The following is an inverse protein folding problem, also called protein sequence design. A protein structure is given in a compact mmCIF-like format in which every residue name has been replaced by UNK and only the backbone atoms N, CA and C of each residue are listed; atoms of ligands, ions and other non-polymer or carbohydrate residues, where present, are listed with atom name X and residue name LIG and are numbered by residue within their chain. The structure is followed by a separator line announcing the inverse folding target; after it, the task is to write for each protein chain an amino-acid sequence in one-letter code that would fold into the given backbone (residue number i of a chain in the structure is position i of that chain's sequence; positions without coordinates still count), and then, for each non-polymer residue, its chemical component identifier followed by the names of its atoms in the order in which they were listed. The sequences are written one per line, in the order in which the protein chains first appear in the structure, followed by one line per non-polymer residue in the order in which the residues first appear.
data_IF_013023784200
#
_entry.id   IF_013023784200
#
_cell.length_a   1.000
_cell.length_b   1.000
_cell.length_c   1.000
_cell.angle_alpha   90.00
_cell.angle_beta   90.00
_cell.angle_gamma   90.00
#
_symmetry.space_group_name_H-M   'P 1'
#
loop_
_entity.id
_entity.type
_entity.pdbx_description
1 polymer ?
#
# COMPACT_ATOMS: atom_id res chain seq x y z
N UNK A 1 1.33 -6.18 -7.13
CA UNK A 1 1.00 -7.40 -6.53
C UNK A 1 2.42 -8.22 -7.43
N UNK A 2 2.83 -9.41 -6.48
CA UNK A 2 3.42 -10.51 -7.52
C UNK A 2 2.97 -11.82 -7.05
N UNK A 3 2.27 -12.45 -7.78
CA UNK A 3 2.10 -14.18 -7.55
C UNK A 3 3.03 -14.80 -7.90
N UNK A 4 3.04 -16.12 -6.92
CA UNK A 4 4.15 -16.85 -7.20
C UNK A 4 3.26 -18.54 -6.97
N UNK A 5 3.51 -19.26 -7.64
CA UNK A 5 3.43 -20.94 -7.21
C UNK A 5 4.29 -21.34 -7.34
N UNK A 6 4.65 -22.51 -6.51
CA UNK A 6 5.57 -23.23 -5.63
C UNK A 6 7.34 -22.19 -6.03
N UNK A 7 7.05 -21.18 -5.47
CA UNK A 7 8.47 -20.37 -5.25
C UNK A 7 8.63 -19.64 -6.93
N UNK A 8 7.77 -19.72 -7.54
CA UNK A 8 8.15 -18.67 -8.69
C UNK A 8 7.66 -17.79 -9.55
N UNK A 9 7.72 -16.68 -9.74
CA UNK A 9 7.16 -15.71 -10.28
C UNK A 9 6.10 -16.02 -11.66
N UNK A 10 5.00 -16.23 -11.34
CA UNK A 10 4.10 -16.37 -12.21
C UNK A 10 3.98 -14.88 -12.48
N UNK A 11 3.18 -14.04 -12.22
CA UNK A 11 2.39 -12.62 -12.71
C UNK A 11 2.66 -12.29 -11.54
N UNK A 12 2.30 -10.65 -12.22
CA UNK A 12 2.01 -9.36 -11.77
C UNK A 12 1.40 -8.14 -12.00
N UNK A 13 0.56 -7.70 -10.89
CA UNK A 13 -0.16 -6.55 -11.23
C UNK A 13 0.66 -5.42 -10.54
N UNK A 14 0.44 -4.14 -11.34
CA UNK A 14 1.01 -2.93 -10.56
C UNK A 14 0.16 -2.19 -10.66
N UNK A 15 -0.11 -1.06 -9.91
CA UNK A 15 -0.90 0.26 -9.93
C UNK A 15 -0.05 1.54 -9.22
N UNK A 16 -0.42 2.56 -9.95
CA UNK A 16 0.22 3.33 -9.96
C UNK A 16 -0.61 4.79 -9.20
N UNK A 17 0.05 4.76 -8.12
CA UNK A 17 -1.03 6.03 -6.88
C UNK A 17 -0.23 7.25 -6.93
N UNK A 18 -0.96 8.20 -7.05
CA UNK A 18 -0.29 9.86 -7.04
C UNK A 18 1.31 10.03 -6.00
N UNK A 19 2.01 11.08 -6.88
CA UNK A 19 2.70 10.97 -5.97
C UNK A 19 2.86 11.48 -4.41
N UNK A 20 1.81 11.97 -3.96
CA UNK A 20 1.79 12.50 -2.51
C UNK A 20 1.37 11.38 -1.78
N UNK A 21 0.73 10.34 -2.44
CA UNK A 21 0.43 9.11 -1.36
C UNK A 21 1.59 8.63 -0.31
N UNK A 22 0.71 8.57 1.03
CA UNK A 22 2.09 7.70 2.05
C UNK A 22 2.22 6.08 1.56
N UNK A 23 2.83 5.64 1.86
CA UNK A 23 3.58 4.43 1.84
C UNK A 23 2.64 3.35 2.36
N UNK A 24 2.51 4.23 3.80
CA UNK A 24 1.31 3.10 4.13
C UNK A 24 0.02 2.71 3.24
N UNK A 25 -0.11 3.97 3.00
CA UNK A 25 -1.74 3.88 2.23
C UNK A 25 -1.53 3.08 0.53
N UNK A 26 -0.12 3.18 0.22
CA UNK A 26 0.00 2.24 -1.20
C UNK A 26 0.27 1.37 -0.63
N UNK A 27 0.51 0.45 0.71
CA UNK A 27 0.61 -0.55 1.22
C UNK A 27 -0.52 -1.27 1.08
N UNK A 28 -1.50 -0.29 1.70
CA UNK A 28 -3.00 -0.69 2.15
C UNK A 28 -3.54 -0.69 0.59
N UNK A 29 -3.69 -0.20 -0.04
CA UNK A 29 -3.89 -0.17 -1.39
C UNK A 29 -3.28 -1.93 -2.17
N UNK A 30 -2.04 -2.15 -2.33
CA UNK A 30 -1.89 -2.84 -2.48
C UNK A 30 -2.46 -4.82 -2.22
N UNK A 31 -2.59 -4.40 -0.60
CA UNK A 31 -3.36 -5.64 0.14
C UNK A 31 -4.68 -5.54 -0.81
N UNK A 32 -5.91 -4.95 -0.62
CA UNK A 32 -6.84 -4.24 -0.98
C UNK A 32 -7.33 -5.19 -2.47
N UNK A 33 -6.34 -4.66 -3.38
CA UNK A 33 -6.05 -4.79 -4.80
C UNK A 33 -5.88 -6.54 -4.89
N UNK A 34 -4.99 -7.29 -4.21
CA UNK A 34 -4.76 -8.35 -3.98
C UNK A 34 -5.72 -9.34 -3.59
N UNK A 35 -6.72 -9.02 -2.65
CA UNK A 35 -8.09 -9.87 -2.10
C UNK A 35 -9.12 -9.84 -3.51
N UNK A 36 -9.12 -8.08 -3.64
CA UNK A 36 -10.28 -8.15 -5.38
C UNK A 36 -10.36 -9.12 -6.14
N UNK A 37 -8.66 -9.01 -6.53
CA UNK A 37 -7.92 -10.13 -7.65
C UNK A 37 -8.36 -11.35 -7.51
N UNK A 38 -8.01 -12.28 -6.07
CA UNK A 38 -8.55 -13.33 -5.34
C UNK A 38 -9.68 -13.44 -5.64
N UNK A 39 -10.82 -12.51 -5.52
CA UNK A 39 -12.38 -12.90 -5.63
C UNK A 39 -12.36 -12.36 -7.12
N UNK A 40 -12.06 -11.71 -8.23
CA UNK A 40 -12.70 -11.88 -9.33
C UNK A 40 -11.78 -12.90 -10.01
N UNK A 41 -10.60 -13.85 -9.41
CA UNK A 41 -10.17 -15.14 -10.55
C UNK A 41 -10.90 -16.31 -9.63
N UNK A 42 -11.78 -15.79 -8.44
CA UNK A 42 -12.20 -17.34 -7.77
C UNK A 42 -11.37 -18.02 -6.91
N UNK A 43 -10.39 -17.99 -6.94
CA UNK A 43 -9.23 -18.17 -6.23
C UNK A 43 -9.67 -18.87 -4.65
N UNK A 44 -9.24 -19.82 -4.23
CA UNK A 44 -10.46 -20.96 -2.85
C UNK A 44 -9.14 -20.47 -1.96
N UNK A 45 -7.95 -20.38 -1.81
CA UNK A 45 -7.24 -19.94 -0.58
C UNK A 45 -5.92 -19.38 -1.16
N UNK A 46 -5.58 -18.06 -0.45
CA UNK A 46 -4.42 -17.27 -0.96
C UNK A 46 -3.52 -17.00 0.69
N UNK A 47 -2.52 -17.18 0.05
CA UNK A 47 -1.57 -16.48 1.32
C UNK A 47 -1.05 -14.97 0.78
N UNK A 48 -1.37 -13.92 1.07
CA UNK A 48 -0.76 -13.01 0.99
C UNK A 48 0.20 -12.24 2.44
N UNK A 49 1.45 -11.98 1.53
CA UNK A 49 2.92 -12.04 2.45
C UNK A 49 3.13 -10.51 2.24
N UNK A 50 3.18 -10.01 3.58
CA UNK A 50 3.48 -8.31 3.54
C UNK A 50 4.76 -7.94 4.16
N UNK A 51 5.58 -6.98 3.89
CA UNK A 51 6.47 -6.88 4.82
C UNK A 51 6.30 -5.83 6.00
N UNK A 52 4.94 -4.98 5.51
CA UNK A 52 4.09 -3.86 6.26
C UNK A 52 3.54 -4.39 7.69
N UNK A 53 4.09 -4.55 9.00
CA UNK A 53 3.69 -4.84 9.96
C UNK A 53 2.14 -3.99 10.06
N UNK A 54 2.59 -2.25 10.16
CA UNK A 54 1.87 -1.45 10.09
C UNK A 54 0.09 -1.96 9.77
N UNK A 55 0.22 -2.00 7.98
CA UNK A 55 -0.61 -2.21 7.57
C UNK A 55 -1.34 -3.16 8.10
N UNK A 56 -0.44 -4.68 8.25
CA UNK A 56 -1.06 -5.76 8.80
C UNK A 56 -2.01 -5.64 10.48
N UNK A 57 -1.44 -4.94 10.93
CA UNK A 57 -2.02 -4.63 12.27
C UNK A 57 -3.15 -3.40 11.89
N UNK A 58 -3.29 -2.36 11.25
CA UNK A 58 -4.21 -1.57 10.99
C UNK A 58 -5.23 -2.31 10.60
N UNK A 59 -5.46 -3.64 9.82
CA UNK A 59 -6.35 -4.64 9.05
C UNK A 59 -6.74 -5.42 10.70
N UNK A 60 -5.72 -5.98 11.40
CA UNK A 60 -6.62 -6.65 12.19
C UNK A 60 -7.10 -5.86 13.58
N UNK A 61 -6.77 -4.29 13.80
CA UNK A 61 -7.27 -3.02 14.55
C UNK A 61 -8.34 -3.55 14.53
N UNK A 62 -9.41 -3.22 15.83
CA UNK A 62 -10.84 -2.54 15.69
C UNK A 62 -10.41 -1.23 15.32
N UNK A 63 -9.58 -0.52 14.73
CA UNK A 63 -10.06 0.89 13.82
C UNK A 63 -10.62 1.00 13.03
N UNK A 64 -11.69 2.43 12.47
CA UNK A 64 -12.52 2.55 11.36
C UNK A 64 -12.20 3.36 10.91
N UNK A 65 -11.48 3.50 10.18
CA UNK A 65 -10.74 4.22 9.43
C UNK A 65 -11.18 3.95 8.02
N UNK A 66 -12.33 5.09 7.58
CA UNK A 66 -12.99 4.70 6.29
C UNK A 66 -12.17 3.39 5.12
N UNK A 67 -11.00 3.13 4.53
CA UNK A 67 -10.17 3.04 4.00
C UNK A 67 -9.88 1.31 4.75
N UNK A 68 -9.43 1.00 5.68
CA UNK A 68 -9.39 -0.03 6.56
C UNK A 68 -10.95 -0.87 6.52
N UNK A 69 -11.83 -0.27 7.11
CA UNK A 69 -12.96 -1.09 6.78
C UNK A 69 -13.99 -1.20 5.39
N UNK A 70 -12.91 -0.75 4.18
CA UNK A 70 -13.49 -0.96 3.14
C UNK A 70 -12.21 -2.18 2.21
N UNK A 71 -11.09 -2.10 3.55
CA UNK A 71 -10.13 -3.58 3.09
C UNK A 71 -10.97 -4.86 3.90
N UNK A 72 -11.42 -4.53 5.14
CA UNK A 72 -12.37 -5.74 5.90
C UNK A 72 -13.67 -5.70 5.06
N UNK A 73 -14.29 -5.26 4.52
CA UNK A 73 -15.42 -5.60 4.12
C UNK A 73 -15.10 -6.33 2.96
N UNK A 74 -14.39 -6.43 1.77
CA UNK A 74 -13.62 -7.41 0.91
C UNK A 74 -13.00 -8.43 0.94
N UNK A 75 -12.25 -8.40 2.45
CA UNK A 75 -11.77 -9.82 2.99
C UNK A 75 -13.23 -10.82 3.59
N UNK A 76 -14.47 -9.93 3.87
CA UNK A 76 -15.57 -10.17 4.32
C UNK A 76 -16.60 -11.14 2.75
N UNK A 77 -16.24 -9.98 2.21
CA UNK A 77 -16.88 -10.50 1.21
C UNK A 77 -16.89 -11.32 -0.05
N UNK A 78 -15.09 -11.70 0.25
CA UNK A 78 -15.02 -12.89 -0.48
C UNK A 78 -14.90 -14.34 -0.31
N UNK A 79 -15.21 -15.14 -1.08
CA UNK A 79 -15.16 -16.28 -1.16
C UNK A 79 -13.75 -17.19 -0.79
N UNK A 80 -12.78 -16.64 -1.51
CA UNK A 80 -11.47 -17.19 -0.93
C UNK A 80 -11.06 -17.11 0.80
N UNK A 81 -10.70 -18.01 1.00
CA UNK A 81 -9.61 -18.45 2.54
C UNK A 81 -7.97 -17.33 2.41
N UNK A 82 -8.76 -16.18 2.72
CA UNK A 82 -7.42 -15.42 2.41
C UNK A 82 -6.31 -15.16 4.00
N UNK A 83 -5.47 -15.80 4.20
CA UNK A 83 -4.64 -15.72 5.17
C UNK A 83 -3.10 -14.36 4.94
N UNK A 84 -3.23 -13.80 5.75
CA UNK A 84 -2.22 -12.66 6.11
C UNK A 84 -1.30 -12.71 6.44
N UNK A 85 0.02 -12.86 5.97
CA UNK A 85 1.52 -13.15 6.66
C UNK A 85 2.21 -12.14 6.87
N UNK A 86 3.27 -11.75 7.42
CA UNK A 86 3.76 -11.04 7.75
C UNK A 86 5.55 -11.31 7.39
N UNK A 87 6.10 -10.66 6.60
CA UNK A 87 7.83 -11.31 6.27
C UNK A 87 8.52 -9.96 6.38
N UNK A 88 9.98 -10.33 6.51
CA UNK A 88 10.74 -9.60 6.73
C UNK A 88 11.51 -8.60 5.83
N UNK A 89 11.27 -7.34 5.43
CA UNK A 89 11.59 -6.75 4.61
C UNK A 89 13.32 -6.96 4.24
N UNK A 90 14.28 -7.72 4.99
CA UNK A 90 15.50 -7.61 5.10
C UNK A 90 16.23 -8.99 4.62
N UNK A 91 15.14 -10.27 4.64
CA UNK A 91 14.84 -11.76 4.29
C UNK A 91 15.06 -11.58 3.08
N UNK A 92 16.54 -12.26 2.62
CA UNK A 92 16.48 -12.60 0.89
C UNK A 92 14.82 -13.59 0.45
N UNK A 93 13.88 -13.07 0.42
CA UNK A 93 12.67 -13.26 -0.47
C UNK A 93 12.51 -12.60 -1.30
N UNK A 94 12.84 -13.45 -2.46
CA UNK A 94 12.63 -13.34 -4.03
C UNK A 94 11.25 -12.46 -4.53
N UNK A 95 10.25 -13.01 -3.85
CA UNK A 95 9.12 -12.40 -3.76
C UNK A 95 8.79 -10.67 -3.10
N UNK A 96 9.18 -10.77 -2.58
CA UNK A 96 9.71 -9.38 -1.63
C UNK A 96 10.17 -8.06 -2.47
N UNK A 97 11.64 -8.60 -2.84
CA UNK A 97 12.45 -8.02 -3.42
C UNK A 97 11.82 -7.72 -5.08
N UNK A 98 11.43 -8.29 -5.62
CA UNK A 98 10.10 -8.47 -6.66
C UNK A 98 8.85 -7.79 -6.28
N UNK A 99 8.60 -7.40 -5.82
CA UNK A 99 7.37 -6.69 -4.97
C UNK A 99 7.61 -5.35 -5.02
N UNK A 100 9.26 -5.26 -4.39
CA UNK A 100 9.42 -3.53 -4.10
C UNK A 100 10.25 -3.13 -5.32
N UNK A 101 10.72 -4.01 -6.35
CA UNK A 101 11.11 -3.46 -7.49
C UNK A 101 9.69 -2.71 -8.61
N UNK A 102 9.01 -3.93 -8.86
CA UNK A 102 7.30 -3.20 -9.53
C UNK A 102 7.39 -1.46 -8.96
N UNK A 103 7.35 -1.91 -7.52
CA UNK A 103 6.60 -0.54 -6.41
C UNK A 103 7.61 0.64 -7.46
N UNK A 104 8.81 0.14 -7.13
CA UNK A 104 9.74 1.61 -7.54
C UNK A 104 9.33 1.66 -8.82
N UNK A 105 9.20 0.77 -9.67
CA UNK A 105 9.17 0.88 -11.28
C UNK A 105 7.93 1.64 -11.71
N UNK A 106 6.83 1.55 -10.96
CA UNK A 106 5.70 2.33 -11.05
C UNK A 106 5.50 3.39 -10.12
N UNK A 107 6.60 3.80 -9.64
CA UNK A 107 6.74 5.50 -9.53
C UNK A 107 6.99 6.68 -10.93
N UNK A 108 7.29 5.52 -11.62
CA UNK A 108 8.20 6.27 -13.24
C UNK A 108 6.20 6.20 -14.11
N UNK A 109 5.34 5.85 -13.90
CA UNK A 109 4.41 5.98 -14.34
C UNK A 109 3.86 6.91 -14.29
N UNK A 110 3.43 7.75 -16.03
CA UNK A 110 2.61 9.20 -16.05
C UNK A 110 1.28 9.02 -15.41
N UNK A 111 0.66 7.98 -16.15
CA UNK A 111 -1.22 7.66 -15.93
C UNK A 111 -1.47 7.13 -14.49
N UNK A 112 -2.13 7.48 -13.72
CA UNK A 112 -2.53 7.35 -12.21
C UNK A 112 -3.38 6.59 -12.28
N UNK A 113 -3.42 5.43 -11.57
CA UNK A 113 -4.95 4.67 -11.55
C UNK A 113 -5.42 5.07 -10.28
N UNK A 114 -4.90 5.55 -8.93
CA UNK A 114 -5.05 6.00 -7.91
C UNK A 114 -5.03 7.21 -7.03
N UNK A 115 -5.51 8.28 -6.90
CA UNK A 115 -5.68 9.94 -6.53
C UNK A 115 -6.35 9.89 -5.37
N UNK A 116 -5.09 10.05 -4.35
CA UNK A 116 -5.19 10.20 -2.74
C UNK A 116 -4.78 11.11 -1.92
N UNK A 117 -5.62 12.19 -1.60
CA UNK A 117 -4.71 13.34 -0.77
C UNK A 117 -4.11 13.22 0.18
N UNK A 118 -3.27 14.06 0.42
CA UNK A 118 -1.98 14.25 1.30
C UNK A 118 -2.47 13.71 2.88
N UNK A 119 -1.82 13.46 3.71
CA UNK A 119 -2.26 13.02 5.05
C UNK A 119 -2.32 14.15 5.65
N UNK A 120 -3.22 14.16 6.65
CA UNK A 120 -3.35 15.39 7.67
C UNK A 120 -1.95 15.69 8.00
N UNK A 121 -1.04 14.71 9.06
CA UNK A 121 -0.14 15.70 8.79
C UNK A 121 1.20 15.77 8.09
N UNK A 122 1.55 14.99 6.32
CA UNK A 122 2.24 15.96 6.09
C UNK A 122 1.50 17.24 5.30
N UNK A 123 0.26 18.11 5.71
CA UNK A 123 -0.22 19.23 4.92
C UNK A 123 0.22 19.79 6.45
N UNK A 124 -0.02 19.72 7.80
CA UNK A 124 0.51 20.28 8.11
C UNK A 124 1.82 20.64 8.50
N UNK A 125 2.69 19.55 8.05
CA UNK A 125 4.08 19.68 8.04
C UNK A 125 4.52 20.84 7.12
N UNK A 126 3.99 20.62 6.03
CA UNK A 126 4.20 21.29 4.83
C UNK A 126 3.75 23.13 5.28
N UNK A 127 2.38 23.31 5.36
CA UNK A 127 2.24 24.74 6.39
C UNK A 127 3.07 25.06 7.21
N UNK A 128 3.55 24.67 8.63
CA UNK A 128 4.57 25.03 8.97
C UNK A 128 6.15 25.17 8.53
N UNK A 129 6.62 24.50 7.49
CA UNK A 129 7.58 24.78 6.70
C UNK A 129 7.00 25.68 5.83
N UNK A 130 6.44 26.65 5.68
CA UNK A 130 5.83 27.42 4.71
C UNK A 130 5.68 28.58 5.63
N UNK A 131 5.16 28.73 6.54
CA UNK A 131 5.12 29.86 8.12
C UNK A 131 6.82 29.89 8.19
N UNK A 132 7.65 28.82 8.58
CA UNK A 132 9.08 29.34 8.75
C UNK A 132 9.65 29.95 7.61
N UNK A 133 9.61 29.54 6.74
CA UNK A 133 10.01 30.15 5.30
C UNK A 133 9.73 31.96 5.67
N UNK A 134 8.53 32.45 5.17
CA UNK A 134 8.03 33.37 5.23
C UNK A 134 8.16 34.35 6.39
N UNK A 135 8.43 33.50 7.60
CA UNK A 135 9.09 34.01 8.75
C UNK A 135 10.69 34.58 8.57
N UNK A 136 11.56 33.90 7.84
CA UNK A 136 13.10 33.79 7.19
C UNK A 136 13.19 34.66 7.02
N UNK A 137 12.16 35.23 5.64
CA UNK A 137 12.14 36.34 4.76
C UNK A 137 11.79 37.17 5.37
N UNK A 138 10.72 37.70 6.32
CA UNK A 138 10.16 38.82 6.58
C UNK A 138 11.56 39.17 7.75
N UNK A 139 12.49 38.37 7.91
CA UNK A 139 13.33 38.52 9.31
C UNK A 139 14.63 39.05 8.69
N UNK A 140 15.00 38.39 7.75
CA UNK A 140 16.12 39.23 6.90
C UNK A 140 15.76 40.43 5.82
N UNK A 141 14.97 41.19 5.95
CA UNK A 141 14.55 42.03 5.16
C UNK A 141 13.76 43.22 6.39
#
# INVERSE_FOLDING_TARGET
MVVSEDGNEEEHEIWRLNNETAVFIAEMVAIREVINDCKRRQIAKANIISDSISTLVSIESLENGKFILDIKNVLQDTNSNVLLWWTTAHAINKGNERADYFANKTTKIQEIDFDFCKTKQRRKTEMRKNIRQNWQILWYH
#
